data_IF_074925681443
#
_entry.id   IF_074925681443
#
_cell.length_a   1.000
_cell.length_b   1.000
_cell.length_c   1.000
_cell.angle_alpha   90.00
_cell.angle_beta   90.00
_cell.angle_gamma   90.00
#
_symmetry.space_group_name_H-M   'P 1'
#
loop_
_entity.id
_entity.type
_entity.pdbx_description
1 polymer ?
#
# COMPACT_ATOMS: atom_id res chain seq x y z
N UNK A 1 1.05 41.51 57.20
CA UNK A 1 1.99 42.52 56.68
C UNK A 1 1.21 42.77 55.16
N UNK A 2 0.09 42.84 55.15
CA UNK A 2 -0.30 44.44 54.77
C UNK A 2 0.37 45.41 53.45
N UNK A 3 -0.67 45.50 52.55
CA UNK A 3 -0.90 46.51 51.93
C UNK A 3 -1.26 46.14 50.44
N UNK A 4 -2.66 46.03 50.08
CA UNK A 4 -3.47 47.63 50.08
C UNK A 4 -3.45 47.87 48.68
N UNK A 5 -4.88 47.74 48.06
CA UNK A 5 -5.73 48.27 46.68
C UNK A 5 -5.32 49.69 46.17
N UNK A 6 -4.81 49.75 44.83
CA UNK A 6 -5.60 50.83 44.84
C UNK A 6 -6.57 50.97 43.38
N UNK A 7 -7.97 51.08 43.80
CA UNK A 7 -8.86 51.29 42.76
C UNK A 7 -8.79 53.12 41.98
N UNK A 8 -8.73 53.31 40.46
CA UNK A 8 -8.92 54.76 40.29
C UNK A 8 -9.95 54.60 39.00
N UNK A 9 -10.96 54.70 39.81
CA UNK A 9 -12.32 54.90 38.88
C UNK A 9 -12.14 56.43 37.99
N UNK A 10 -12.01 57.07 36.78
CA UNK A 10 -12.29 58.24 36.22
C UNK A 10 -13.70 58.44 35.38
N UNK A 11 -14.49 59.60 35.56
CA UNK A 11 -15.77 59.18 35.26
C UNK A 11 -16.06 60.29 34.44
N UNK A 12 -16.44 60.53 33.06
CA UNK A 12 -17.07 61.84 32.28
C UNK A 12 -16.14 62.19 31.22
N UNK A 13 -16.79 62.83 29.95
CA UNK A 13 -17.62 63.68 30.06
C UNK A 13 -18.23 63.62 28.29
N UNK A 14 -19.40 63.72 28.33
CA UNK A 14 -20.33 63.60 26.99
C UNK A 14 -20.05 65.09 25.95
N UNK A 15 -19.60 65.47 25.26
CA UNK A 15 -19.55 66.21 23.77
C UNK A 15 -20.53 65.74 22.75
N UNK A 16 -22.05 66.00 22.80
CA UNK A 16 -22.29 66.34 22.07
C UNK A 16 -22.20 67.20 20.43
N UNK A 17 -21.78 66.92 19.67
CA UNK A 17 -21.41 68.20 18.46
C UNK A 17 -22.13 67.27 17.19
N UNK A 18 -23.36 67.84 16.74
CA UNK A 18 -24.04 67.30 15.68
C UNK A 18 -22.90 68.43 14.35
N UNK A 19 -22.80 67.67 13.48
CA UNK A 19 -22.11 67.97 12.31
C UNK A 19 -23.10 66.96 11.09
N UNK A 20 -23.86 68.30 10.26
CA UNK A 20 -24.49 68.19 9.24
C UNK A 20 -23.22 67.33 8.03
N UNK A 21 -23.27 66.70 7.31
CA UNK A 21 -22.23 66.39 6.38
C UNK A 21 -22.85 65.67 5.15
N UNK A 22 -23.11 66.70 3.99
CA UNK A 22 -23.40 66.31 2.76
C UNK A 22 -22.93 65.25 2.56
N UNK A 23 -23.74 64.25 1.61
CA UNK A 23 -23.63 62.93 0.50
C UNK A 23 -22.79 63.12 -0.22
N UNK A 24 -21.26 62.70 -0.53
CA UNK A 24 -20.84 62.88 -2.08
C UNK A 24 -20.64 61.14 -1.53
N UNK A 25 -21.08 60.71 -2.74
CA UNK A 25 -21.12 59.71 -2.96
C UNK A 25 -20.51 58.98 -4.12
N UNK A 26 -19.07 58.62 -3.63
CA UNK A 26 -18.20 57.86 -3.98
C UNK A 26 -18.09 56.51 -4.90
N UNK A 27 -18.82 56.45 -5.67
CA UNK A 27 -18.59 55.22 -5.93
C UNK A 27 -17.28 54.27 -6.05
N UNK A 28 -17.79 53.26 -5.25
CA UNK A 28 -16.36 52.42 -5.10
C UNK A 28 -16.21 51.72 -6.66
N UNK A 29 -15.38 51.20 -7.57
CA UNK A 29 -15.50 50.57 -8.52
C UNK A 29 -15.56 49.04 -7.84
N UNK A 30 -16.67 49.08 -8.66
CA UNK A 30 -16.87 47.71 -9.11
C UNK A 30 -15.44 46.78 -9.65
N UNK A 31 -14.99 45.35 -8.87
CA UNK A 31 -14.09 44.82 -9.41
C UNK A 31 -14.57 43.89 -10.61
N UNK A 32 -14.06 44.45 -12.08
CA UNK A 32 -14.10 44.34 -13.25
C UNK A 32 -14.31 42.48 -12.71
N UNK A 33 -15.03 42.03 -13.50
CA UNK A 33 -14.95 40.34 -13.89
C UNK A 33 -14.16 39.79 -14.82
N UNK A 34 -13.35 40.02 -15.16
CA UNK A 34 -13.00 40.10 -15.96
C UNK A 34 -11.35 39.21 -15.46
N UNK A 35 -11.23 38.24 -15.52
CA UNK A 35 -9.64 37.24 -15.17
C UNK A 35 -10.15 36.03 -14.06
N UNK A 36 -11.27 35.50 -14.05
CA UNK A 36 -11.61 34.25 -14.00
C UNK A 36 -11.22 33.43 -14.87
N UNK A 37 -9.77 33.26 -15.12
CA UNK A 37 -9.74 32.21 -16.27
C UNK A 37 -10.32 31.04 -15.80
N UNK A 38 -11.24 30.47 -16.73
CA UNK A 38 -12.52 29.83 -16.55
C UNK A 38 -11.47 28.26 -16.28
N UNK A 39 -12.02 27.34 -15.27
CA UNK A 39 -11.60 26.16 -14.79
C UNK A 39 -11.28 25.54 -16.72
N UNK A 40 -10.75 24.34 -16.59
CA UNK A 40 -10.81 24.06 -18.19
C UNK A 40 -11.81 23.54 -18.24
N UNK A 41 -12.85 23.61 -19.58
CA UNK A 41 -13.96 23.29 -19.63
C UNK A 41 -14.26 21.77 -19.43
N UNK A 42 -14.95 20.94 -18.69
CA UNK A 42 -15.15 19.46 -18.97
C UNK A 42 -15.12 19.42 -20.45
N UNK A 43 -13.95 18.59 -20.85
CA UNK A 43 -14.55 17.86 -22.24
C UNK A 43 -15.42 16.98 -22.56
N UNK A 44 -16.56 18.17 -23.21
CA UNK A 44 -17.86 17.24 -23.53
C UNK A 44 -17.63 15.98 -24.70
N UNK A 45 -17.68 14.86 -24.45
CA UNK A 45 -17.54 13.57 -25.26
C UNK A 45 -16.63 12.64 -24.81
N UNK A 46 -15.37 12.75 -23.57
CA UNK A 46 -14.80 12.00 -23.11
C UNK A 46 -14.47 11.94 -21.71
N UNK A 47 -14.59 10.58 -21.02
CA UNK A 47 -13.65 10.82 -19.42
C UNK A 47 -12.33 11.43 -19.16
N UNK A 48 -12.68 12.14 -18.34
CA UNK A 48 -11.19 13.50 -18.13
C UNK A 48 -9.71 12.78 -18.03
N UNK A 49 -9.50 11.72 -18.07
CA UNK A 49 -8.57 11.11 -18.04
C UNK A 49 -7.68 10.30 -20.15
N UNK A 50 -9.11 10.79 -20.50
CA UNK A 50 -9.08 9.86 -22.26
C UNK A 50 -7.86 11.09 -22.86
N UNK A 51 -6.96 10.17 -23.16
CA UNK A 51 -6.18 10.26 -24.04
C UNK A 51 -4.93 10.24 -23.40
N UNK A 52 -4.82 9.67 -22.03
CA UNK A 52 -3.54 9.49 -21.33
C UNK A 52 -3.19 7.99 -21.68
N UNK A 53 -1.95 7.84 -22.36
CA UNK A 53 -1.41 6.49 -22.44
C UNK A 53 -0.61 6.20 -21.34
N UNK A 54 -1.01 4.68 -20.70
CA UNK A 54 0.17 4.29 -19.43
C UNK A 54 0.24 2.93 -19.68
N UNK A 55 1.41 2.73 -19.17
CA UNK A 55 2.37 1.30 -18.98
C UNK A 55 1.53 0.99 -17.68
N UNK A 56 1.10 -0.37 -17.65
CA UNK A 56 0.93 -0.97 -16.04
C UNK A 56 1.54 -2.05 -16.18
N UNK A 57 2.12 -2.04 -14.70
CA UNK A 57 2.70 -3.58 -14.52
C UNK A 57 2.01 -4.54 -13.24
N UNK A 58 0.77 -5.33 -13.40
CA UNK A 58 0.48 -5.91 -12.39
C UNK A 58 1.39 -6.78 -11.70
N UNK A 59 2.71 -6.92 -12.19
CA UNK A 59 3.76 -7.71 -11.23
C UNK A 59 3.98 -8.78 -11.71
N UNK A 60 2.98 -10.25 -11.66
CA UNK A 60 3.15 -11.42 -12.00
C UNK A 60 2.61 -11.83 -13.09
N UNK A 61 2.88 -13.00 -13.16
CA UNK A 61 2.04 -13.56 -14.65
C UNK A 61 0.60 -13.49 -14.50
N UNK A 62 0.10 -13.72 -15.77
CA UNK A 62 -1.42 -13.45 -16.08
C UNK A 62 -2.18 -14.97 -15.12
N UNK A 63 -3.34 -14.45 -14.02
CA UNK A 63 -3.84 -15.84 -13.62
C UNK A 63 -3.43 -16.20 -12.03
N UNK A 64 -2.12 -15.25 -11.61
CA UNK A 64 -2.39 -15.41 -10.21
C UNK A 64 -2.84 -14.70 -9.01
N UNK A 65 -3.24 -15.09 -8.10
CA UNK A 65 -3.95 -14.91 -7.02
C UNK A 65 -4.05 -12.93 -6.97
N UNK A 66 -2.78 -12.33 -6.60
CA UNK A 66 -2.80 -11.29 -6.17
C UNK A 66 -2.34 -10.42 -7.45
N UNK A 67 -1.72 -10.72 -8.31
CA UNK A 67 -1.74 -9.62 -9.98
C UNK A 67 -3.29 -9.80 -10.32
N UNK A 68 -4.12 -10.50 -10.42
CA UNK A 68 -5.21 -10.50 -11.03
C UNK A 68 -5.78 -9.33 -10.13
N UNK A 69 -5.87 -9.46 -9.14
CA UNK A 69 -6.62 -8.64 -8.24
C UNK A 69 -6.58 -7.14 -8.68
N UNK A 70 -5.39 -6.92 -8.67
CA UNK A 70 -4.41 -5.64 -8.86
C UNK A 70 -4.41 -5.45 -10.52
N UNK A 71 -4.46 -6.39 -11.30
CA UNK A 71 -5.15 -5.77 -13.00
C UNK A 71 -6.90 -5.71 -12.94
N UNK A 72 -7.31 -6.38 -12.43
CA UNK A 72 -8.99 -5.80 -11.97
C UNK A 72 -9.24 -4.38 -11.76
N UNK A 73 -8.05 -4.02 -10.65
CA UNK A 73 -8.56 -2.72 -10.42
C UNK A 73 -7.94 -1.30 -11.44
N UNK A 74 -7.21 -2.22 -12.13
CA UNK A 74 -6.18 -1.18 -13.13
C UNK A 74 -7.10 -0.68 -14.26
N UNK A 75 -7.82 -2.12 -15.07
CA UNK A 75 -8.99 -2.19 -15.83
C UNK A 75 -10.19 -1.37 -15.41
N UNK A 76 -10.70 -1.44 -14.25
CA UNK A 76 -11.94 -0.85 -13.36
C UNK A 76 -11.27 0.68 -13.89
N UNK A 77 -10.00 1.21 -12.86
CA UNK A 77 -9.80 2.51 -13.11
C UNK A 77 -10.18 2.98 -14.52
N UNK A 78 -9.28 2.02 -15.59
CA UNK A 78 -9.47 2.83 -17.11
C UNK A 78 -10.64 2.71 -17.69
N UNK A 79 -11.65 2.34 -17.59
CA UNK A 79 -13.11 2.11 -17.67
C UNK A 79 -14.07 3.03 -17.16
N UNK A 80 -13.39 3.78 -16.28
CA UNK A 80 -14.31 4.55 -15.23
C UNK A 80 -13.12 6.15 -15.73
N UNK A 81 -12.08 5.87 -15.70
CA UNK A 81 -11.60 7.62 -16.06
C UNK A 81 -11.16 7.94 -17.27
N UNK A 82 -10.82 6.41 -18.32
CA UNK A 82 -11.13 6.88 -19.65
C UNK A 82 -9.27 6.63 -20.44
N UNK A 83 -8.28 6.30 -19.21
CA UNK A 83 -6.94 6.48 -20.39
C UNK A 83 -6.62 5.28 -21.23
N UNK A 84 -5.37 5.31 -21.50
CA UNK A 84 -5.27 4.24 -22.38
C UNK A 84 -4.61 3.34 -21.78
N UNK A 85 -4.56 1.88 -21.06
CA UNK A 85 -3.53 1.15 -20.64
C UNK A 85 -3.29 0.22 -21.25
N UNK A 86 -2.04 0.05 -21.31
CA UNK A 86 -1.20 -1.04 -22.02
C UNK A 86 -0.92 -2.12 -20.84
N UNK A 87 -0.95 -3.49 -20.54
CA UNK A 87 -0.42 -4.27 -19.32
C UNK A 87 0.57 -4.86 -19.94
N UNK A 88 1.76 -5.27 -18.96
CA UNK A 88 3.25 -5.63 -19.23
C UNK A 88 3.37 -6.74 -17.84
N UNK A 89 3.61 -7.92 -17.92
CA UNK A 89 3.53 -9.13 -16.99
C UNK A 89 4.73 -9.22 -16.68
N UNK A 90 5.47 -9.80 -15.68
CA UNK A 90 6.87 -9.88 -15.37
C UNK A 90 7.71 -10.65 -14.61
N UNK A 91 6.19 -11.87 -14.39
CA UNK A 91 6.76 -13.19 -13.29
C UNK A 91 7.63 -12.96 -12.62
N UNK A 92 6.90 -11.77 -11.67
CA UNK A 92 7.85 -11.40 -10.35
C UNK A 92 9.09 -11.23 -10.43
N UNK A 93 9.80 -11.35 -11.89
CA UNK A 93 11.02 -11.14 -11.92
C UNK A 93 11.91 -9.89 -11.81
N UNK A 94 12.47 -9.33 -10.84
CA UNK A 94 13.11 -8.00 -10.78
C UNK A 94 14.02 -7.43 -12.24
N UNK A 95 14.79 -8.80 -12.40
CA UNK A 95 15.62 -8.30 -13.53
C UNK A 95 14.75 -7.80 -15.18
N UNK A 96 13.86 -8.68 -15.53
CA UNK A 96 12.36 -8.46 -16.04
C UNK A 96 11.58 -6.98 -16.29
N UNK A 97 11.46 -6.56 -14.98
CA UNK A 97 11.09 -5.93 -14.30
C UNK A 97 11.60 -4.24 -14.78
N UNK A 98 12.78 -4.19 -14.33
CA UNK A 98 14.22 -3.52 -15.33
C UNK A 98 13.94 -3.62 -16.82
N UNK A 99 14.10 -3.88 -17.48
CA UNK A 99 14.03 -3.95 -19.29
C UNK A 99 12.91 -3.84 -19.58
N UNK A 100 11.81 -4.56 -18.93
CA UNK A 100 10.40 -3.84 -19.44
C UNK A 100 10.22 -2.55 -19.18
N UNK A 101 11.05 -2.08 -17.93
CA UNK A 101 10.51 -0.62 -17.82
C UNK A 101 11.50 0.41 -18.69
N UNK A 102 12.37 -0.40 -19.10
CA UNK A 102 13.24 1.10 -19.91
C UNK A 102 12.38 0.63 -21.92
N UNK A 103 11.84 -0.47 -22.14
CA UNK A 103 11.05 -0.35 -23.07
C UNK A 103 9.98 0.66 -22.92
N UNK A 104 9.35 0.13 -22.14
CA UNK A 104 7.96 1.02 -21.79
C UNK A 104 8.33 2.60 -21.68
N UNK A 105 9.49 3.06 -21.48
CA UNK A 105 10.18 4.69 -21.60
C UNK A 105 10.31 5.16 -22.93
N UNK A 106 10.57 3.75 -23.65
CA UNK A 106 10.97 3.98 -25.18
C UNK A 106 9.81 4.44 -26.26
N UNK A 107 8.67 3.66 -26.02
CA UNK A 107 7.03 4.40 -25.99
C UNK A 107 6.81 5.70 -26.17
N UNK A 108 7.29 6.47 -25.10
CA UNK A 108 6.96 7.56 -24.73
C UNK A 108 5.64 7.98 -23.71
N UNK A 109 5.13 6.95 -23.13
CA UNK A 109 3.77 7.06 -22.48
C UNK A 109 3.92 8.49 -21.53
N UNK A 110 2.30 8.55 -21.08
CA UNK A 110 2.22 9.82 -20.22
C UNK A 110 2.34 8.94 -18.96
N UNK A 111 2.39 7.95 -18.60
CA UNK A 111 2.95 7.62 -17.41
C UNK A 111 3.18 5.89 -17.24
N UNK A 112 3.89 5.55 -15.71
CA UNK A 112 4.08 4.15 -16.13
C UNK A 112 4.02 3.89 -14.66
N UNK A 113 2.96 2.98 -13.99
CA UNK A 113 2.84 1.96 -12.93
C UNK A 113 3.64 1.01 -12.87
N UNK A 114 4.46 0.87 -12.00
CA UNK A 114 5.64 -0.29 -11.75
C UNK A 114 5.26 -0.96 -10.31
N UNK A 115 5.62 -2.58 -10.10
CA UNK A 115 6.07 -2.75 -9.18
C UNK A 115 7.31 -2.83 -8.88
N UNK A 116 7.56 -2.53 -7.09
CA UNK A 116 8.57 -1.60 -6.69
C UNK A 116 9.58 -2.67 -6.15
N UNK A 117 9.57 -4.03 -6.22
CA UNK A 117 10.49 -5.16 -6.48
C UNK A 117 12.06 -4.97 -6.26
N UNK A 118 12.19 -4.65 -7.55
CA UNK A 118 13.67 -4.08 -8.21
C UNK A 118 14.57 -3.61 -6.96
N UNK A 119 13.72 -2.49 -5.72
CA UNK A 119 14.28 -1.14 -5.45
C UNK A 119 14.34 -0.06 -6.00
N UNK A 120 15.25 0.71 -4.81
CA UNK A 120 15.27 2.38 -4.82
C UNK A 120 16.93 2.19 -5.74
N UNK A 121 17.77 1.29 -5.29
CA UNK A 121 19.37 1.51 -6.29
C UNK A 121 18.72 0.92 -7.72
N UNK A 122 18.24 -0.36 -7.85
CA UNK A 122 17.65 -0.50 -9.58
C UNK A 122 17.20 0.35 -10.23
N UNK A 123 15.88 1.13 -9.86
CA UNK A 123 15.17 1.71 -10.35
C UNK A 123 15.43 3.53 -10.60
N UNK A 124 16.41 3.81 -9.58
CA UNK A 124 17.13 5.13 -9.66
C UNK A 124 17.48 5.59 -10.93
N UNK A 125 17.96 5.00 -11.89
CA UNK A 125 18.81 6.12 -13.14
C UNK A 125 17.43 5.54 -13.98
N UNK A 126 16.32 4.59 -14.07
CA UNK A 126 15.28 4.73 -14.98
C UNK A 126 14.27 5.73 -14.87
N UNK A 127 13.99 5.84 -13.18
CA UNK A 127 13.19 6.97 -12.97
C UNK A 127 14.02 8.55 -12.87
N UNK A 128 15.05 8.82 -12.65
CA UNK A 128 15.45 9.70 -13.59
C UNK A 128 15.17 10.43 -14.90
N UNK A 129 15.59 9.26 -15.64
CA UNK A 129 15.68 9.09 -17.58
C UNK A 129 14.05 9.19 -17.34
N UNK A 130 12.73 8.66 -17.00
CA UNK A 130 11.42 8.89 -16.96
C UNK A 130 10.89 10.60 -16.48
N UNK A 131 11.21 10.88 -15.58
CA UNK A 131 11.01 12.23 -15.16
C UNK A 131 11.59 13.40 -15.65
N UNK A 132 12.74 13.24 -16.41
CA UNK A 132 13.50 14.24 -17.68
C UNK A 132 12.51 14.30 -18.64
N UNK A 133 12.00 13.40 -19.17
CA UNK A 133 10.72 12.33 -20.17
C UNK A 133 9.65 13.24 -20.10
N UNK A 134 9.06 13.54 -18.72
CA UNK A 134 7.95 14.16 -18.13
C UNK A 134 6.82 13.20 -18.15
N UNK A 135 7.38 11.92 -18.42
CA UNK A 135 6.77 10.40 -17.48
C UNK A 135 6.46 10.29 -16.69
N UNK A 136 5.07 10.58 -15.89
CA UNK A 136 4.80 9.95 -14.16
C UNK A 136 4.90 8.79 -13.97
N UNK A 137 5.92 8.25 -12.91
CA UNK A 137 6.00 7.19 -11.83
C UNK A 137 4.83 6.62 -11.04
N UNK A 138 4.55 5.99 -11.33
CA UNK A 138 3.53 5.49 -9.94
C UNK A 138 4.43 4.05 -9.46
N UNK A 139 5.17 3.76 -8.14
CA UNK A 139 5.34 2.44 -7.30
C UNK A 139 4.09 2.06 -6.88
N UNK A 140 3.79 0.53 -6.76
CA UNK A 140 3.17 -0.18 -6.09
C UNK A 140 4.05 -1.48 -5.33
N UNK A 141 2.93 -1.62 -4.19
CA UNK A 141 3.09 -3.09 -3.75
C UNK A 141 4.64 -2.98 -3.04
N UNK A 142 5.58 -2.22 -3.48
CA UNK A 142 7.20 -2.05 -2.97
C UNK A 142 7.47 -0.59 -2.85
N UNK A 143 7.18 -0.22 -1.94
CA UNK A 143 8.06 1.33 -1.61
C UNK A 143 9.06 1.27 -2.40
N UNK A 144 9.56 2.69 -3.01
CA UNK A 144 10.37 2.94 -3.30
C UNK A 144 10.88 4.80 -2.73
N UNK A 145 11.26 4.74 -1.24
CA UNK A 145 11.28 5.45 -0.42
C UNK A 145 12.27 6.29 -0.64
N UNK A 146 13.01 6.21 -1.36
CA UNK A 146 14.33 6.96 -1.50
C UNK A 146 13.79 8.11 -2.88
N UNK A 147 13.34 7.22 -4.03
CA UNK A 147 12.49 8.07 -5.46
C UNK A 147 11.22 8.60 -4.83
N UNK A 148 10.54 7.83 -3.92
CA UNK A 148 9.39 8.89 -3.54
C UNK A 148 9.88 10.44 -2.93
N UNK A 149 10.65 9.96 -1.97
CA UNK A 149 11.40 11.03 -1.49
C UNK A 149 11.85 12.06 -2.21
N UNK A 150 12.74 11.97 -3.06
CA UNK A 150 12.93 13.08 -4.59
C UNK A 150 12.01 13.57 -5.05
N UNK A 151 11.37 12.79 -5.63
CA UNK A 151 10.17 12.63 -7.10
C UNK A 151 8.70 13.46 -6.77
N UNK A 152 8.14 13.00 -5.34
CA UNK A 152 6.93 13.14 -5.16
C UNK A 152 6.30 14.46 -5.75
N UNK A 153 6.77 15.55 -5.19
CA UNK A 153 6.71 16.75 -6.15
C UNK A 153 6.72 16.92 -7.01
N UNK A 154 7.29 16.22 -7.88
CA UNK A 154 6.99 16.35 -9.69
C UNK A 154 5.98 15.08 -9.70
N UNK A 155 5.44 14.12 -8.88
CA UNK A 155 4.55 13.41 -9.26
C UNK A 155 4.50 12.01 -8.91
N UNK A 156 5.97 11.56 -8.95
CA UNK A 156 6.11 10.16 -8.24
C UNK A 156 5.35 9.45 -7.06
N UNK A 157 4.52 8.90 -7.40
CA UNK A 157 3.40 8.31 -6.30
C UNK A 157 3.65 7.02 -6.00
N UNK A 158 2.82 6.11 -4.35
CA UNK A 158 3.05 5.07 -3.86
C UNK A 158 1.64 4.52 -3.78
N UNK A 159 1.29 3.51 -3.99
CA UNK A 159 0.10 2.74 -3.40
C UNK A 159 0.55 1.52 -2.98
N UNK A 160 0.32 0.91 -1.86
CA UNK A 160 0.59 -0.01 -1.67
C UNK A 160 0.80 -0.05 0.18
N UNK A 161 1.07 -0.70 0.26
CA UNK A 161 1.07 -1.26 2.17
C UNK A 161 2.79 -0.65 2.34
N UNK A 162 2.54 0.19 3.64
CA UNK A 162 3.76 0.80 4.16
C UNK A 162 4.69 -0.70 5.09
N UNK A 163 5.32 -1.21 4.14
CA UNK A 163 5.42 -2.77 4.47
C UNK A 163 6.08 -2.69 5.97
N UNK A 164 7.24 -2.33 6.47
CA UNK A 164 7.63 -2.21 7.58
C UNK A 164 6.53 -2.17 8.44
N UNK A 165 5.67 -0.89 8.63
CA UNK A 165 4.42 -0.73 9.82
C UNK A 165 3.48 -2.11 9.50
N UNK A 166 3.49 -2.52 8.13
CA UNK A 166 1.93 -3.25 7.83
C UNK A 166 2.55 -4.82 8.67
N UNK A 167 4.23 -4.55 8.43
CA UNK A 167 4.57 -6.35 9.48
C UNK A 167 4.71 -6.48 10.87
N UNK A 168 5.15 -5.34 11.32
CA UNK A 168 4.93 -4.36 12.83
C UNK A 168 3.33 -4.48 13.20
N UNK A 169 2.78 -4.40 12.63
CA UNK A 169 1.26 -4.11 13.26
C UNK A 169 0.91 -5.53 13.12
N UNK A 170 1.04 -6.68 11.81
CA UNK A 170 0.93 -8.26 11.74
C UNK A 170 1.29 -8.98 13.23
N UNK A 171 2.43 -8.42 13.56
CA UNK A 171 3.39 -9.35 14.67
C UNK A 171 2.44 -8.94 15.87
N UNK A 172 2.45 -7.43 16.18
CA UNK A 172 2.03 -7.19 17.34
C UNK A 172 0.41 -7.89 17.89
N UNK A 173 -0.34 -7.70 16.41
CA UNK A 173 -1.81 -7.81 16.65
C UNK A 173 -1.87 -9.16 16.85
N UNK A 174 -0.52 -10.24 16.26
CA UNK A 174 -0.72 -11.69 16.24
C UNK A 174 -0.31 -12.18 17.59
N UNK A 175 0.30 -11.41 18.52
CA UNK A 175 0.70 -11.53 20.09
C UNK A 175 -0.23 -11.05 20.72
N UNK A 176 -1.50 -10.69 20.28
CA UNK A 176 -2.27 -10.16 20.99
C UNK A 176 -3.70 -10.91 21.06
N UNK A 177 -3.34 -11.99 19.83
CA UNK A 177 -4.47 -12.49 19.76
C UNK A 177 -4.49 -14.08 19.85
N UNK A 178 -3.12 -14.36 19.53
CA UNK A 178 -2.78 -15.40 19.85
C UNK A 178 -2.20 -15.90 22.28
N UNK A 179 -2.23 -14.78 22.66
CA UNK A 179 -1.87 -14.34 23.81
C UNK A 179 -0.66 -15.05 24.42
N UNK A 180 0.41 -14.51 23.37
CA UNK A 180 1.44 -15.00 23.74
C UNK A 180 2.50 -14.44 24.86
N UNK A 181 3.33 -14.70 25.44
CA UNK A 181 4.34 -14.45 26.87
C UNK A 181 5.47 -14.47 25.89
N UNK A 182 6.23 -13.23 26.67
CA UNK A 182 7.76 -13.38 27.00
C UNK A 182 8.24 -14.72 26.72
N UNK A 183 9.26 -14.81 26.01
CA UNK A 183 10.16 -16.50 25.71
C UNK A 183 9.26 -17.28 24.93
N UNK A 184 7.88 -17.30 24.82
CA UNK A 184 7.12 -17.99 23.84
C UNK A 184 7.88 -17.77 22.18
N UNK A 185 7.92 -18.76 21.48
CA UNK A 185 8.00 -19.15 19.90
C UNK A 185 7.39 -19.01 18.27
N UNK A 186 7.92 -18.19 17.46
CA UNK A 186 7.32 -17.95 16.49
C UNK A 186 8.05 -18.07 15.90
N UNK A 187 7.72 -18.79 14.23
CA UNK A 187 8.60 -19.27 13.44
C UNK A 187 8.56 -17.72 11.68
N UNK A 188 9.16 -17.42 11.84
CA UNK A 188 8.71 -16.17 10.17
C UNK A 188 9.24 -16.78 9.62
N UNK A 189 8.84 -17.41 8.20
CA UNK A 189 9.33 -16.98 6.98
C UNK A 189 9.07 -16.53 5.79
N UNK A 190 9.97 -15.78 5.60
CA UNK A 190 10.16 -14.78 4.90
C UNK A 190 11.56 -13.98 3.82
N UNK A 191 11.35 -12.75 3.33
CA UNK A 191 12.20 -12.22 2.52
C UNK A 191 13.24 -11.13 2.62
N UNK A 192 13.44 -11.47 3.76
CA UNK A 192 14.51 -10.46 4.31
C UNK A 192 15.59 -9.74 3.84
N UNK A 193 16.06 -10.51 3.24
CA UNK A 193 17.08 -10.68 1.92
C UNK A 193 16.66 -9.78 1.15
N UNK A 194 15.92 -9.41 0.80
CA UNK A 194 15.16 -9.07 -0.87
C UNK A 194 15.23 -7.39 -0.53
N UNK A 195 15.35 -6.94 -1.27
CA UNK A 195 15.81 -5.32 -1.46
C UNK A 195 14.15 -4.80 -1.85
N UNK A 196 13.83 -3.55 -0.04
CA UNK A 196 12.83 -3.05 -0.42
C UNK A 196 11.40 -4.40 0.44
N UNK A 197 11.27 -5.29 -0.62
CA UNK A 197 10.59 -6.48 -0.04
C UNK A 197 10.99 -6.87 1.65
N UNK A 198 11.79 -7.13 1.15
CA UNK A 198 12.38 -7.16 2.99
C UNK A 198 11.66 -6.38 4.53
N UNK A 199 11.83 -5.02 4.32
CA UNK A 199 11.13 -4.40 5.16
C UNK A 199 10.11 -4.95 5.72
N UNK A 200 9.02 -5.40 4.69
CA UNK A 200 7.62 -6.10 5.50
C UNK A 200 8.16 -7.23 6.45
N UNK A 201 9.08 -8.05 6.11
CA UNK A 201 9.99 -9.37 7.49
C UNK A 201 10.35 -8.77 8.40
N UNK A 202 11.33 -7.64 8.07
CA UNK A 202 11.72 -6.36 8.87
C UNK A 202 10.87 -6.51 10.29
N UNK A 203 9.71 -5.61 9.95
CA UNK A 203 8.39 -5.39 10.95
C UNK A 203 7.97 -6.71 11.71
N UNK A 204 8.05 -7.59 10.94
CA UNK A 204 7.43 -8.82 11.57
C UNK A 204 8.23 -8.96 12.42
N UNK A 205 9.72 -9.37 11.99
CA UNK A 205 10.58 -9.62 13.23
C UNK A 205 10.57 -9.06 14.58
N UNK A 206 11.19 -7.93 13.96
CA UNK A 206 11.47 -6.58 15.07
C UNK A 206 10.42 -6.58 15.70
N UNK A 207 8.68 -6.35 15.36
CA UNK A 207 7.66 -6.23 16.51
C UNK A 207 7.31 -7.54 17.11
N UNK A 208 7.79 -8.75 16.75
CA UNK A 208 8.10 -9.92 17.57
C UNK A 208 8.83 -9.98 18.68
N UNK A 209 10.20 -9.48 18.40
CA UNK A 209 11.37 -9.47 19.21
C UNK A 209 11.28 -7.92 20.36
N UNK A 210 10.07 -7.18 20.05
CA UNK A 210 9.68 -5.97 20.80
C UNK A 210 9.11 -6.38 21.90
N UNK A 211 7.96 -7.50 21.47
CA UNK A 211 7.19 -8.30 22.15
C UNK A 211 7.58 -9.16 23.57
N UNK A 212 8.85 -9.36 22.88
CA UNK A 212 9.73 -10.37 23.84
C UNK A 212 9.38 -11.73 23.16
N UNK A 213 9.42 -11.92 22.33
CA UNK A 213 8.99 -13.68 21.48
C UNK A 213 10.27 -13.76 21.06
N UNK A 214 10.64 -15.44 20.94
CA UNK A 214 11.76 -15.82 20.46
C UNK A 214 11.50 -16.07 18.57
N UNK A 215 12.18 -15.24 17.98
CA UNK A 215 12.35 -15.36 16.60
C UNK A 215 12.68 -16.17 16.13
N UNK A 216 12.67 -17.61 15.27
CA UNK A 216 13.18 -18.31 14.38
C UNK A 216 12.66 -18.27 13.35
N UNK A 217 13.71 -17.43 12.75
CA UNK A 217 13.70 -16.84 10.73
C UNK A 217 14.18 -17.61 9.81
N UNK A 218 13.72 -17.96 8.92
CA UNK A 218 13.66 -18.53 7.87
C UNK A 218 14.05 -17.96 6.33
N UNK A 219 15.14 -17.67 5.97
CA UNK A 219 14.99 -16.94 4.07
C UNK A 219 13.89 -18.47 3.07
N UNK A 220 13.09 -17.64 2.49
CA UNK A 220 12.19 -18.02 1.54
C UNK A 220 13.38 -18.61 0.39
N UNK A 221 13.61 -19.91 0.23
CA UNK A 221 14.13 -19.88 -1.13
C UNK A 221 13.52 -19.65 -2.88
N UNK A 222 13.97 -19.37 -3.66
CA UNK A 222 13.47 -19.16 -4.90
C UNK A 222 12.55 -20.68 -5.51
N UNK A 223 13.11 -21.69 -5.06
CA UNK A 223 12.17 -22.58 -5.28
C UNK A 223 10.32 -23.18 -4.33
N UNK A 224 10.53 -22.58 -3.32
CA UNK A 224 9.87 -22.28 -2.58
C UNK A 224 8.71 -21.23 -2.81
N UNK A 225 9.60 -19.44 -3.06
CA UNK A 225 8.94 -18.66 -3.61
C UNK A 225 8.22 -19.20 -4.94
N UNK A 226 8.62 -19.67 -5.53
CA UNK A 226 7.67 -20.16 -6.99
C UNK A 226 6.80 -21.25 -6.85
N UNK A 227 6.69 -22.15 -6.12
CA UNK A 227 6.07 -22.86 -5.53
C UNK A 227 5.96 -23.41 -4.11
N UNK A 228 5.22 -22.54 -2.91
CA UNK A 228 4.68 -22.68 -1.69
C UNK A 228 5.04 -24.37 -1.49
N UNK A 229 4.48 -25.20 -2.28
CA UNK A 229 4.42 -26.67 -1.89
C UNK A 229 5.69 -27.64 -1.97
N UNK A 230 7.02 -26.76 -2.61
CA UNK A 230 8.10 -27.40 -2.47
C UNK A 230 8.56 -27.09 -1.18
N UNK A 231 8.34 -25.88 -0.47
CA UNK A 231 9.10 -25.71 0.87
C UNK A 231 8.54 -26.72 1.74
N UNK A 232 7.23 -27.91 1.96
CA UNK A 232 6.56 -28.14 2.41
C UNK A 232 7.84 -29.06 4.06
N UNK A 233 8.94 -29.66 3.10
CA UNK A 233 10.09 -30.64 3.97
C UNK A 233 10.65 -29.45 4.63
N UNK A 234 10.97 -28.20 4.71
CA UNK A 234 11.78 -26.72 5.19
C UNK A 234 10.52 -26.84 6.65
N UNK A 235 9.33 -26.67 5.95
CA UNK A 235 8.77 -26.21 7.28
C UNK A 235 8.66 -27.44 8.16
N UNK A 236 8.23 -28.53 7.41
CA UNK A 236 8.37 -29.87 8.51
C UNK A 236 9.39 -29.67 9.95
N UNK A 237 10.83 -29.29 8.54
CA UNK A 237 11.96 -29.69 9.41
C UNK A 237 12.32 -28.56 10.90
N UNK A 238 11.88 -27.56 10.42
CA UNK A 238 11.79 -26.05 11.35
C UNK A 238 10.69 -26.99 12.55
N UNK A 239 9.36 -27.33 12.26
CA UNK A 239 8.65 -27.47 13.58
C UNK A 239 8.69 -28.66 14.13
N UNK A 240 9.56 -29.65 13.57
CA UNK A 240 10.42 -30.83 14.34
C UNK A 240 11.61 -30.58 15.00
N UNK A 241 12.19 -29.37 14.70
CA UNK A 241 13.46 -29.15 15.94
C UNK A 241 13.13 -28.45 16.85
N UNK A 242 11.44 -27.63 16.15
CA UNK A 242 11.03 -26.47 17.53
C UNK A 242 9.61 -26.42 17.56
N UNK A 243 9.22 -28.07 18.68
CA UNK A 243 7.95 -28.79 18.91
C UNK A 243 7.44 -27.43 19.65
N UNK A 244 7.55 -26.06 20.19
CA UNK A 244 7.25 -25.36 20.80
C UNK A 244 6.52 -23.91 20.29
N UNK A 245 7.22 -24.02 18.71
CA UNK A 245 6.54 -23.00 18.75
C UNK A 245 4.77 -22.99 18.46
N UNK A 246 4.58 -21.36 18.69
CA UNK A 246 3.48 -20.73 18.90
C UNK A 246 2.77 -20.31 17.71
N UNK A 247 3.62 -19.78 16.99
CA UNK A 247 3.03 -18.71 16.33
C UNK A 247 3.64 -19.07 14.60
N UNK A 248 3.37 -19.31 13.74
CA UNK A 248 3.53 -19.29 12.18
C UNK A 248 3.27 -18.05 11.43
N UNK A 249 4.57 -17.01 11.18
CA UNK A 249 3.95 -16.40 10.20
C UNK A 249 4.85 -16.21 8.90
N UNK A 250 3.70 -16.23 7.94
CA UNK A 250 3.88 -16.11 6.16
C UNK A 250 4.05 -14.52 5.56
N UNK A 251 5.46 -15.14 5.04
CA UNK A 251 5.17 -13.39 4.05
C UNK A 251 4.70 -13.22 3.23
N UNK A 252 3.94 -14.29 2.23
CA UNK A 252 3.17 -13.79 0.84
C UNK A 252 1.77 -14.89 0.68
N UNK A 253 0.94 -14.48 -0.11
CA UNK A 253 -0.27 -15.26 -0.30
C UNK A 253 -0.16 -16.52 -0.77
N UNK A 254 1.19 -16.87 -1.40
CA UNK A 254 1.38 -18.47 -1.49
C UNK A 254 1.68 -19.25 -0.59
N UNK A 255 2.31 -18.74 -0.07
CA UNK A 255 3.08 -19.63 1.85
C UNK A 255 1.54 -19.22 2.45
N UNK A 256 0.77 -18.11 2.40
CA UNK A 256 -0.40 -18.11 3.51
C UNK A 256 -1.27 -19.06 3.03
N UNK A 257 -1.69 -19.24 1.93
CA UNK A 257 -2.91 -19.64 0.99
C UNK A 257 -2.25 -21.80 1.38
N UNK A 258 -1.05 -21.78 1.69
CA UNK A 258 -0.73 -23.14 1.61
C UNK A 258 -0.37 -23.76 3.34
N UNK A 259 -0.55 -22.53 4.31
CA UNK A 259 -0.64 -23.20 5.98
C UNK A 259 -1.19 -23.99 6.10
N UNK A 260 -2.33 -24.48 6.13
CA UNK A 260 -3.27 -25.58 5.71
C UNK A 260 -2.08 -26.67 5.85
N UNK A 261 -1.52 -27.00 4.66
CA UNK A 261 -0.73 -27.76 4.12
C UNK A 261 0.42 -27.98 4.96
N UNK A 262 0.97 -26.79 5.01
CA UNK A 262 2.61 -26.67 6.28
C UNK A 262 1.95 -27.68 7.24
N UNK A 263 1.13 -26.99 8.36
CA UNK A 263 0.44 -27.89 9.28
C UNK A 263 0.12 -28.65 9.18
N UNK A 264 -1.08 -29.16 8.61
CA UNK A 264 -1.08 -31.34 8.05
C UNK A 264 0.25 -31.80 8.18
N UNK A 265 1.03 -31.31 7.46
CA UNK A 265 2.10 -31.83 7.07
C UNK A 265 2.86 -31.94 8.42
N UNK A 266 3.06 -31.11 9.31
CA UNK A 266 4.02 -31.02 10.42
C UNK A 266 3.13 -31.69 11.47
N UNK A 267 2.29 -33.13 11.19
CA UNK A 267 1.66 -33.16 11.86
C UNK A 267 0.57 -32.65 13.38
N UNK A 268 -0.17 -31.11 12.88
CA UNK A 268 -0.87 -29.79 13.52
C UNK A 268 -2.16 -29.70 13.12
N UNK A 269 -3.31 -29.92 13.69
CA UNK A 269 -4.32 -29.91 13.73
C UNK A 269 -4.67 -28.25 13.68
N UNK A 270 -6.04 -27.89 13.08
CA UNK A 270 -6.32 -26.90 13.51
C UNK A 270 -5.81 -26.12 14.65
N UNK A 271 -6.03 -24.35 15.05
CA UNK A 271 -5.56 -24.10 16.20
C UNK A 271 -4.43 -24.40 16.96
N UNK A 272 -4.06 -25.84 16.55
CA UNK A 272 -2.94 -25.75 17.35
C UNK A 272 -1.91 -24.85 17.62
N UNK A 273 -1.63 -23.81 16.08
CA UNK A 273 -0.64 -23.53 16.38
C UNK A 273 -1.23 -21.66 15.49
N UNK A 274 -0.92 -20.85 16.12
CA UNK A 274 -1.53 -19.46 15.34
C UNK A 274 -1.39 -19.27 14.19
N UNK A 275 -1.86 -19.17 13.07
CA UNK A 275 -1.56 -18.66 11.81
C UNK A 275 -1.28 -17.39 11.27
N UNK A 276 -0.34 -16.60 11.09
CA UNK A 276 -0.51 -15.79 10.29
C UNK A 276 0.16 -15.05 8.94
N UNK A 277 0.04 -13.96 8.43
CA UNK A 277 0.62 -14.06 6.98
C UNK A 277 -0.42 -12.70 6.13
N UNK A 278 -0.08 -12.75 5.16
CA UNK A 278 -0.18 -11.67 3.98
C UNK A 278 -0.86 -11.88 2.92
N UNK A 279 -1.85 -11.31 2.44
CA UNK A 279 -2.90 -11.45 1.50
C UNK A 279 -3.92 -12.71 1.27
N UNK A 280 -4.99 -11.70 0.68
CA UNK A 280 -6.27 -12.72 1.03
C UNK A 280 -6.74 -13.16 -0.40
N UNK A 281 -7.19 -14.49 -0.62
CA UNK A 281 -7.33 -15.26 -1.33
C UNK A 281 -8.36 -16.64 -1.18
N UNK A 282 -8.73 -17.39 -1.77
CA UNK A 282 -9.58 -18.27 -1.86
C UNK A 282 -9.10 -19.59 -1.22
N UNK A 283 -7.79 -19.48 -1.26
CA UNK A 283 -7.26 -20.60 -0.37
C UNK A 283 -7.26 -19.89 1.09
N UNK A 284 -6.26 -19.08 1.53
CA UNK A 284 -6.51 -17.93 2.22
C UNK A 284 -8.03 -17.92 3.23
N UNK A 285 -9.23 -17.66 2.72
CA UNK A 285 -10.12 -17.30 3.17
C UNK A 285 -10.68 -19.26 3.73
N UNK A 286 -10.84 -20.32 3.11
CA UNK A 286 -10.96 -21.26 3.28
C UNK A 286 -9.96 -21.72 4.75
N UNK A 287 -8.53 -21.43 4.51
CA UNK A 287 -8.01 -21.23 5.81
C UNK A 287 -8.20 -20.84 6.75
N UNK A 288 -8.82 -19.78 6.87
CA UNK A 288 -9.23 -19.12 8.55
C UNK A 288 -10.58 -20.00 8.43
N UNK A 289 -10.97 -20.20 7.73
CA UNK A 289 -12.54 -21.00 8.13
C UNK A 289 -12.11 -22.19 8.92
N UNK A 290 -11.35 -23.30 8.20
CA UNK A 290 -11.39 -23.99 8.85
C UNK A 290 -10.03 -24.09 10.25
N UNK A 291 -9.53 -23.20 10.76
CA UNK A 291 -8.84 -22.39 11.57
C UNK A 291 -7.30 -23.21 11.56
N UNK A 292 -7.09 -22.80 10.34
CA UNK A 292 -5.73 -22.93 9.64
C UNK A 292 -4.57 -21.68 10.14
N UNK A 293 -5.47 -20.55 9.66
CA UNK A 293 -4.72 -19.32 9.81
C UNK A 293 -5.89 -18.52 10.04
N UNK A 294 -5.54 -18.07 11.36
CA UNK A 294 -5.70 -16.93 12.32
C UNK A 294 -6.33 -15.03 12.00
N UNK A 295 -5.35 -15.23 11.59
CA UNK A 295 -4.97 -13.56 10.42
C UNK A 295 -4.54 -13.08 9.99
N UNK A 296 -4.27 -12.83 8.67
CA UNK A 296 -4.09 -11.92 7.35
C UNK A 296 -4.31 -10.31 7.62
N UNK A 297 -2.80 -9.91 7.04
CA UNK A 297 -2.83 -8.76 6.08
C UNK A 297 -3.64 -8.86 4.92
N UNK A 298 -4.62 -7.83 4.80
CA UNK A 298 -5.21 -7.68 3.11
C UNK A 298 -4.65 -6.68 2.86
N UNK A 299 -4.06 -6.94 2.00
CA UNK A 299 -3.30 -5.48 1.20
C UNK A 299 -4.08 -4.76 0.56
N UNK A 300 -5.56 -4.88 -0.25
CA UNK A 300 -6.42 -4.44 -0.96
C UNK A 300 -5.80 -4.15 -2.29
N UNK A 301 -5.39 -5.47 -2.58
CA UNK A 301 -4.57 -5.40 -3.84
C UNK A 301 -5.62 -4.57 -5.47
N UNK A 302 -6.68 -4.34 -5.05
CA UNK A 302 -7.56 -4.37 -6.57
C UNK A 302 -8.01 -2.37 -6.17
N UNK A 303 -7.37 -2.22 -4.64
CA UNK A 303 -7.09 -0.54 -5.11
C UNK A 303 -5.29 0.06 -5.49
N UNK A 304 -4.60 -1.04 -4.79
CA UNK A 304 -3.33 -0.69 -5.69
C UNK A 304 -3.68 -0.69 -7.15
N UNK A 305 -4.08 -1.51 -7.76
CA UNK A 305 -4.37 -1.15 -9.41
C UNK A 305 -5.30 0.13 -9.90
N UNK A 306 -6.64 0.05 -8.94
CA UNK A 306 -7.46 1.30 -9.25
C UNK A 306 -6.80 2.97 -9.41
N UNK A 307 -5.96 2.76 -8.15
CA UNK A 307 -4.90 4.10 -7.30
C UNK A 307 -3.89 4.79 -8.31
N UNK A 308 -3.30 3.32 -8.87
CA UNK A 308 -2.08 4.04 -9.30
C UNK A 308 -2.80 4.42 -10.73
N UNK A 309 -3.09 3.81 -11.53
CA UNK A 309 -3.95 4.52 -12.43
C UNK A 309 -4.45 6.10 -12.32
N UNK A 310 -5.23 6.43 -11.37
CA UNK A 310 -5.62 7.16 -10.77
C UNK A 310 -4.54 8.50 -10.64
N UNK A 311 -3.86 8.08 -9.69
CA UNK A 311 -2.82 8.97 -9.52
C UNK A 311 -1.68 9.87 -10.92
N UNK A 312 -1.69 8.88 -11.82
CA UNK A 312 -0.59 9.11 -12.85
C UNK A 312 -1.90 9.64 -13.54
N UNK A 313 -3.48 10.00 -13.89
CA UNK A 313 -4.24 10.90 -14.49
C UNK A 313 -4.04 11.97 -13.37
N UNK A 314 -4.57 12.02 -12.34
CA UNK A 314 -3.88 13.21 -11.62
C UNK A 314 -3.16 13.92 -11.79
N UNK A 315 -1.92 13.48 -11.31
CA UNK A 315 -0.62 14.37 -11.50
C UNK A 315 -0.59 14.80 -13.46
N UNK A 316 -0.67 13.79 -14.17
CA UNK A 316 -0.44 14.28 -16.02
C UNK A 316 -1.44 15.15 -16.29
N UNK A 317 -2.93 15.49 -16.23
CA UNK A 317 -3.60 16.22 -16.00
C UNK A 317 -3.87 17.22 -15.43
N UNK A 318 -3.70 17.14 -14.07
CA UNK A 318 -3.90 18.57 -13.22
C UNK A 318 -2.52 18.44 -12.41
N UNK A 319 -1.57 17.98 -12.94
CA UNK A 319 -0.13 18.40 -11.64
C UNK A 319 -0.19 17.61 -10.33
N UNK A 320 -0.98 17.56 -10.29
CA UNK A 320 -1.01 16.66 -8.68
C UNK A 320 0.31 16.22 -8.32
N UNK A 321 0.50 16.37 -7.07
CA UNK A 321 2.09 16.02 -6.55
C UNK A 321 1.95 14.68 -6.31
N UNK A 322 2.54 13.31 -6.07
CA UNK A 322 3.22 11.90 -6.04
C UNK A 322 2.33 11.79 -5.08
N UNK A 323 1.14 11.15 -4.59
CA UNK A 323 0.36 10.58 -3.30
C UNK A 323 0.88 9.64 -2.65
N UNK A 324 0.60 9.29 -1.16
CA UNK A 324 0.99 8.10 -0.98
C UNK A 324 -0.11 7.62 -0.09
N UNK A 325 0.12 6.25 -0.73
CA UNK A 325 -1.86 5.83 -0.15
C UNK A 325 -0.99 4.37 0.27
N UNK A 326 -1.34 4.05 2.12
CA UNK A 326 -1.51 2.97 2.10
C UNK A 326 -2.53 2.12 2.10
N UNK A 327 -2.84 0.68 1.36
CA UNK A 327 -3.99 -0.36 1.26
C UNK A 327 -3.23 -1.38 2.77
N UNK A 328 -2.02 -1.32 3.17
CA UNK A 328 -2.01 -2.48 4.52
C UNK A 328 -2.38 -1.96 5.82
N UNK A 329 -3.29 -1.56 6.58
CA UNK A 329 -3.79 -1.67 7.57
C UNK A 329 -5.18 -2.40 7.82
N UNK A 330 -5.50 -3.01 6.66
CA UNK A 330 -6.83 -4.54 7.06
C UNK A 330 -6.42 -5.69 7.44
N UNK A 331 -7.01 -5.91 8.68
CA UNK A 331 -7.18 -7.39 9.15
C UNK A 331 -8.15 -8.11 8.52
N UNK A 332 -7.84 -9.70 8.01
CA UNK A 332 -8.57 -10.62 7.71
C UNK A 332 -8.83 -11.66 8.84
N UNK A 333 -9.38 -11.94 9.34
CA UNK A 333 -9.95 -12.78 10.55
C UNK A 333 -11.24 -13.65 10.68
N UNK A 334 -11.17 -15.00 11.34
CA UNK A 334 -12.88 -15.40 11.36
C UNK A 334 -13.87 -14.41 11.65
N UNK A 335 -13.84 -13.80 12.32
CA UNK A 335 -14.86 -12.66 12.68
C UNK A 335 -15.25 -11.96 11.58
N UNK A 336 -14.61 -11.40 10.69
CA UNK A 336 -14.81 -10.88 9.14
C UNK A 336 -14.77 -11.68 7.62
N UNK A 337 -13.98 -12.44 7.85
CA UNK A 337 -13.71 -13.71 6.66
C UNK A 337 -15.26 -13.65 5.79
N UNK A 338 -15.90 -13.70 6.59
CA UNK A 338 -17.22 -14.55 5.35
C UNK A 338 -17.72 -12.90 4.69
N UNK A 339 -17.57 -12.07 5.25
CA UNK A 339 -18.06 -10.49 4.42
C UNK A 339 -16.66 -10.58 3.40
N UNK A 340 -15.20 -10.51 3.81
CA UNK A 340 -14.55 -10.59 2.28
C UNK A 340 -14.44 -11.50 1.53
N UNK A 341 -14.92 -13.07 1.54
CA UNK A 341 -15.01 -14.46 0.82
C UNK A 341 -15.83 -13.23 -0.17
N UNK A 342 -16.37 -12.89 -0.34
CA UNK A 342 -17.87 -12.57 -1.45
C UNK A 342 -17.12 -11.52 -1.97
N UNK A 343 -16.23 -10.89 -1.86
CA UNK A 343 -15.54 -10.18 -2.54
C UNK A 343 -13.95 -11.18 -2.78
N UNK A 344 -13.98 -11.88 -2.44
CA UNK A 344 -12.60 -12.33 -2.95
C UNK A 344 -12.57 -13.29 -4.27
N UNK A 345 -14.13 -13.74 -4.07
CA UNK A 345 -14.71 -14.67 -5.12
C UNK A 345 -15.07 -13.38 -6.63
N UNK A 346 -15.16 -12.25 -6.38
CA UNK A 346 -15.08 -11.03 -7.54
C UNK A 346 -13.63 -10.70 -7.75
N UNK A 347 -13.13 -11.41 -7.25
CA UNK A 347 -11.74 -10.75 -7.63
C UNK A 347 -11.37 -9.13 -7.28
N UNK A 348 -11.76 -8.46 -6.08
CA UNK A 348 -11.98 -6.86 -5.32
C UNK A 348 -10.98 -6.93 -4.29
N UNK A 349 -10.88 -8.54 -3.93
CA UNK A 349 -9.85 -8.45 -2.47
C UNK A 349 -9.28 -9.80 -2.91
#
# INVERSE_FOLDING_TARGET
>A
MTGTARIRIFISLLFIATFVLAACASATPTPSSADQEAAPAAQTGGKWCSGTNIIFFPGGAPGGSFETVVYNGAVQAAADLGPNVEYVWSDWNPEQMITQFSEAMATNPNGIAIMGHPGDEAFTPLVEEAESKGIVVTSMNTQLSELQGTYSSSGFGYVGAILYDAGWALAKESVARAGLQAGDKAFVWGLLAQAGRGERTKGVVEGLEDSGIEVIYQEIDDATNADATAGVSIFVGVMSANPDIKLVVTDHGNLTGTQQTFFESAGKGPDDVFGAGFDLSSATVEAIRGGWTDLVIDQQQWLQGYLAVLQICLTHNYAFTGLQIDTGAGFAHKDNVELLAQLVEKQIR
#
